data_IF_105739573586
#
_entry.id   IF_105739573586
#
_cell.length_a   1.000
_cell.length_b   1.000
_cell.length_c   1.000
_cell.angle_alpha   90.00
_cell.angle_beta   90.00
_cell.angle_gamma   90.00
#
_symmetry.space_group_name_H-M   'P 1'
#
loop_
_entity.id
_entity.type
_entity.pdbx_description
1 polymer ?
#
# COMPACT_ATOMS: atom_id res chain seq x y z
N UNK A 1 11.93 8.55 26.27
CA UNK A 1 13.22 8.69 25.94
C UNK A 1 13.76 10.14 25.25
N UNK A 2 14.99 10.41 26.01
CA UNK A 2 15.33 11.89 25.37
C UNK A 2 15.91 11.98 23.42
N UNK A 3 15.60 12.95 22.83
CA UNK A 3 15.72 12.75 21.64
C UNK A 3 17.31 13.39 21.88
N UNK A 4 18.20 12.37 20.93
CA UNK A 4 19.53 12.41 20.18
C UNK A 4 19.72 13.60 19.55
N UNK A 5 21.06 14.54 19.65
CA UNK A 5 21.43 15.59 18.61
C UNK A 5 21.31 15.39 16.80
N UNK A 6 21.43 14.16 16.93
CA UNK A 6 22.10 13.94 15.47
C UNK A 6 21.11 12.69 15.56
N UNK A 7 20.16 12.27 14.59
CA UNK A 7 19.42 11.25 13.63
C UNK A 7 20.17 10.97 12.69
N UNK A 8 19.83 9.75 12.38
CA UNK A 8 20.11 9.36 10.64
C UNK A 8 18.60 8.92 10.12
N UNK A 9 18.63 9.85 9.21
CA UNK A 9 17.06 9.57 8.40
C UNK A 9 17.19 9.24 6.34
N UNK A 10 15.55 9.02 6.47
CA UNK A 10 15.36 9.57 5.05
C UNK A 10 13.95 10.03 4.55
N UNK A 11 14.18 10.71 3.25
CA UNK A 11 13.14 11.42 2.91
C UNK A 11 12.32 10.66 1.75
N UNK A 12 11.07 10.28 1.71
CA UNK A 12 10.37 10.03 0.75
C UNK A 12 9.30 11.14 0.03
N UNK A 13 9.39 11.22 -1.10
CA UNK A 13 8.31 11.58 -1.73
C UNK A 13 7.35 11.47 -2.46
N UNK A 14 6.30 11.43 -1.82
CA UNK A 14 5.15 11.39 -2.50
C UNK A 14 4.41 12.54 -3.63
N UNK A 15 4.49 12.18 -5.23
CA UNK A 15 3.89 13.49 -6.04
C UNK A 15 2.84 13.47 -5.76
N UNK A 16 2.55 14.58 -6.27
CA UNK A 16 0.88 14.95 -6.72
C UNK A 16 -0.09 14.38 -7.10
N UNK A 17 -1.02 14.03 -6.27
CA UNK A 17 -2.47 13.23 -6.75
C UNK A 17 -3.60 13.32 -6.92
N UNK A 18 -4.82 13.18 -7.14
CA UNK A 18 -5.80 13.64 -6.91
C UNK A 18 -6.36 14.00 -5.46
N UNK A 19 -6.09 13.33 -4.70
CA UNK A 19 -5.91 13.34 -3.33
C UNK A 19 -4.72 14.69 -2.65
N UNK A 20 -4.05 14.83 -3.45
CA UNK A 20 -3.30 16.29 -2.58
C UNK A 20 -2.57 17.33 -3.92
N UNK A 21 -3.22 18.84 -3.73
CA UNK A 21 -2.70 19.64 -4.86
C UNK A 21 -0.66 19.61 -5.05
N UNK A 22 -0.32 19.58 -4.03
CA UNK A 22 0.99 19.56 -4.51
C UNK A 22 1.97 17.96 -3.70
N UNK A 23 3.15 17.85 -4.23
CA UNK A 23 3.52 17.14 -3.79
C UNK A 23 3.99 17.13 -1.57
N UNK A 24 4.01 15.81 -1.11
CA UNK A 24 4.13 15.81 0.18
C UNK A 24 5.94 15.18 0.28
N UNK A 25 6.36 15.29 1.25
CA UNK A 25 7.46 14.89 1.73
C UNK A 25 7.57 14.40 3.01
N UNK A 26 8.12 13.41 3.27
CA UNK A 26 7.50 12.56 4.49
C UNK A 26 9.31 12.15 4.86
N UNK A 27 9.80 12.30 5.95
CA UNK A 27 10.96 12.01 6.65
C UNK A 27 11.17 11.30 7.73
N UNK A 28 11.52 9.87 7.76
CA UNK A 28 11.59 9.06 9.17
C UNK A 28 12.51 9.12 9.25
N UNK A 29 13.36 9.25 10.59
CA UNK A 29 14.36 9.81 11.14
C UNK A 29 14.57 8.09 12.29
N UNK A 30 15.54 7.86 12.11
CA UNK A 30 16.04 6.44 13.12
C UNK A 30 16.96 6.57 14.31
N UNK A 31 16.37 5.40 15.08
CA UNK A 31 17.91 5.82 16.40
C UNK A 31 17.66 3.74 16.60
N UNK A 32 19.37 3.35 16.53
CA UNK A 32 19.79 1.98 16.55
C UNK A 32 18.72 1.15 16.03
N UNK A 33 18.86 1.43 14.20
CA UNK A 33 17.89 0.62 13.73
C UNK A 33 16.24 0.53 13.80
N UNK A 34 15.40 1.91 14.49
CA UNK A 34 14.62 1.37 14.52
C UNK A 34 13.85 2.91 14.35
N UNK A 35 12.76 3.26 13.68
CA UNK A 35 11.85 4.45 13.43
C UNK A 35 11.89 5.36 15.00
N UNK A 36 12.26 6.49 14.76
CA UNK A 36 12.00 7.54 16.16
C UNK A 36 11.16 8.63 16.19
N UNK A 37 11.34 9.29 15.32
CA UNK A 37 10.20 10.20 14.23
C UNK A 37 9.89 10.23 13.06
N UNK A 38 8.98 10.92 12.74
CA UNK A 38 8.65 11.51 11.78
C UNK A 38 7.83 12.53 11.13
N UNK A 39 8.34 13.80 10.08
CA UNK A 39 7.97 14.60 9.94
C UNK A 39 7.26 14.41 8.51
N UNK A 40 5.87 15.15 8.31
CA UNK A 40 5.50 15.84 6.90
C UNK A 40 5.71 17.06 6.33
N UNK A 41 6.08 17.57 5.55
CA UNK A 41 6.25 18.59 4.83
C UNK A 41 5.20 18.49 3.48
N UNK A 42 4.99 19.70 3.23
CA UNK A 42 3.91 20.02 2.10
C UNK A 42 3.02 21.49 2.05
N UNK A 43 3.54 21.40 0.66
CA UNK A 43 2.91 23.47 0.11
C UNK A 43 1.14 22.92 0.18
N UNK A 44 0.47 21.64 0.75
CA UNK A 44 -0.52 22.08 0.91
C UNK A 44 -1.80 22.34 2.30
N UNK A 45 -1.76 23.29 2.20
CA UNK A 45 -2.62 23.43 3.58
C UNK A 45 -3.58 22.83 4.18
N UNK A 46 -4.36 22.53 3.28
CA UNK A 46 -5.52 21.80 3.29
C UNK A 46 -5.57 20.47 4.56
N UNK A 47 -4.73 19.64 4.51
CA UNK A 47 -4.11 18.47 5.04
C UNK A 47 -3.40 19.00 6.56
N UNK A 48 -2.68 20.79 6.64
CA UNK A 48 -1.77 20.57 7.39
C UNK A 48 -2.02 20.51 8.69
N UNK A 49 -2.72 20.79 9.17
CA UNK A 49 -2.95 20.57 10.79
C UNK A 49 -2.84 18.89 11.15
N UNK A 50 -3.87 17.59 10.43
CA UNK A 50 -3.78 16.48 10.86
C UNK A 50 -2.75 15.89 10.35
N UNK A 51 -2.38 16.25 9.23
CA UNK A 51 -0.99 15.72 8.92
C UNK A 51 -0.02 16.10 10.41
N UNK A 52 0.13 17.35 10.89
CA UNK A 52 1.11 17.51 12.10
C UNK A 52 0.90 17.10 13.41
N UNK A 53 -0.54 16.71 13.47
CA UNK A 53 -1.24 15.96 14.44
C UNK A 53 -0.95 14.45 14.37
N UNK A 54 -1.33 13.68 13.46
CA UNK A 54 -0.54 12.41 12.77
C UNK A 54 0.69 12.07 13.25
N UNK A 55 1.70 13.17 12.47
CA UNK A 55 3.40 12.75 13.07
C UNK A 55 3.59 12.96 14.29
N UNK A 56 2.98 13.99 14.61
CA UNK A 56 3.48 14.00 16.50
C UNK A 56 2.85 12.58 17.09
N UNK A 57 1.81 11.74 16.49
CA UNK A 57 1.50 11.02 17.40
C UNK A 57 1.98 9.56 16.90
N UNK A 58 2.25 9.45 15.41
CA UNK A 58 3.35 8.64 15.42
C UNK A 58 4.61 8.60 16.01
N UNK A 59 5.21 9.65 16.13
CA UNK A 59 6.36 10.21 16.34
C UNK A 59 6.70 9.36 18.26
N UNK A 60 5.20 9.77 18.45
CA UNK A 60 4.98 9.19 20.28
C UNK A 60 5.10 7.44 20.32
N UNK A 61 4.24 7.40 19.56
CA UNK A 61 4.66 5.79 19.56
C UNK A 61 5.87 5.18 19.19
N UNK A 62 6.56 5.52 18.10
CA UNK A 62 8.13 5.03 17.96
C UNK A 62 8.95 5.21 19.18
N UNK A 63 8.97 6.56 19.71
CA UNK A 63 9.39 6.54 20.99
C UNK A 63 9.23 6.04 22.42
N UNK A 64 7.77 5.46 22.79
CA UNK A 64 7.65 4.22 23.24
C UNK A 64 7.91 3.34 23.41
N UNK A 65 8.20 2.87 22.06
CA UNK A 65 9.30 1.31 21.80
C UNK A 65 8.38 0.16 21.45
N UNK A 66 8.91 -0.58 21.49
CA UNK A 66 7.74 -2.02 20.61
C UNK A 66 7.83 -2.32 19.59
N UNK A 67 6.71 -2.97 19.08
CA UNK A 67 6.34 -3.05 17.90
C UNK A 67 5.31 -2.06 17.31
N UNK A 68 5.79 -1.43 16.30
CA UNK A 68 4.98 -0.17 15.33
C UNK A 68 4.46 -0.58 13.98
N UNK A 69 5.08 -2.15 13.58
CA UNK A 69 4.09 -2.19 12.38
C UNK A 69 2.88 -1.87 11.80
N UNK A 70 2.14 -2.40 12.89
CA UNK A 70 0.73 -2.26 12.93
C UNK A 70 0.49 -0.80 12.54
N UNK A 71 0.67 -0.10 12.93
CA UNK A 71 0.49 1.26 12.20
C UNK A 71 0.45 1.39 10.20
N UNK A 72 0.67 0.78 9.90
CA UNK A 72 0.99 0.16 8.85
C UNK A 72 -0.35 0.08 8.04
N UNK A 73 -1.04 -0.99 8.82
CA UNK A 73 -2.23 -1.69 8.37
C UNK A 73 -3.40 -0.53 8.98
N UNK A 74 -3.17 0.32 10.03
CA UNK A 74 -4.46 0.83 10.50
C UNK A 74 -4.22 2.15 9.82
N UNK A 75 -3.27 2.54 9.13
CA UNK A 75 -3.17 3.62 7.99
C UNK A 75 -3.46 3.42 6.59
N UNK A 76 -3.45 2.31 6.45
CA UNK A 76 -3.72 1.30 4.44
C UNK A 76 -5.57 1.33 5.05
N UNK A 77 -5.49 0.94 5.77
CA UNK A 77 -7.33 0.63 5.72
C UNK A 77 -7.91 2.00 5.96
N UNK A 78 -7.77 3.46 6.32
CA UNK A 78 -8.26 4.18 6.06
C UNK A 78 -8.53 4.84 4.44
N UNK A 79 -9.83 5.09 4.28
CA UNK A 79 -10.91 5.48 2.74
C UNK A 79 -10.93 7.39 2.82
N UNK A 80 -10.95 7.13 1.71
CA UNK A 80 -11.58 8.93 1.81
C UNK A 80 -12.59 8.62 1.26
N UNK A 81 -13.73 9.23 1.97
CA UNK A 81 -15.22 9.49 1.26
C UNK A 81 -15.33 9.60 -0.22
N UNK A 82 -14.52 10.19 -0.66
CA UNK A 82 -14.54 11.17 -1.70
C UNK A 82 -13.87 10.29 -2.81
N UNK A 83 -13.71 9.18 -2.61
CA UNK A 83 -12.89 7.89 -2.97
C UNK A 83 -11.41 8.31 -3.69
N UNK A 84 -10.51 6.84 -3.16
CA UNK A 84 -9.20 6.77 -3.74
C UNK A 84 -8.76 7.34 -5.47
N UNK A 85 -7.40 6.56 -5.60
CA UNK A 85 -7.43 6.52 -6.85
C UNK A 85 -6.47 5.62 -7.15
N UNK A 86 -6.10 5.06 -8.57
CA UNK A 86 -4.95 4.26 -9.01
C UNK A 86 -3.79 4.98 -9.45
N UNK A 87 -2.52 4.90 -8.71
CA UNK A 87 -1.12 4.89 -8.68
C UNK A 87 -0.39 3.76 -10.07
N UNK A 88 -0.33 3.65 -10.69
CA UNK A 88 -0.02 2.66 -12.03
C UNK A 88 -1.13 1.61 -11.68
N UNK A 89 -0.98 0.37 -10.97
CA UNK A 89 -1.51 -0.52 -10.86
C UNK A 89 -1.95 -1.04 -9.27
N UNK A 90 -1.80 0.09 -8.74
CA UNK A 90 -1.94 -0.15 -7.36
C UNK A 90 -2.97 0.85 -6.90
N UNK A 91 -4.04 0.43 -5.92
CA UNK A 91 -4.91 1.42 -5.79
C UNK A 91 -5.06 1.78 -3.92
N UNK A 92 -5.12 3.37 -4.44
CA UNK A 92 -4.76 3.95 -2.66
C UNK A 92 -6.08 4.85 -2.61
N UNK A 93 -6.26 4.18 -1.12
CA UNK A 93 -7.26 4.22 -0.70
C UNK A 93 -7.94 5.91 -0.25
N UNK A 94 -6.27 6.22 -0.01
CA UNK A 94 -6.70 7.62 1.47
C UNK A 94 -5.14 8.25 0.88
N UNK A 95 -4.97 9.55 1.03
CA UNK A 95 -3.71 10.38 1.44
C UNK A 95 -2.75 9.37 2.89
N UNK A 96 -3.74 9.17 3.92
CA UNK A 96 -3.53 8.55 5.08
C UNK A 96 -2.40 7.12 4.63
N UNK A 97 -3.60 6.68 3.43
CA UNK A 97 -3.08 4.92 2.98
C UNK A 97 -1.44 5.37 2.32
N UNK A 98 -1.55 6.24 1.61
CA UNK A 98 -0.01 6.72 1.31
C UNK A 98 1.09 6.71 2.10
N UNK A 99 0.58 7.79 3.15
CA UNK A 99 1.74 7.82 4.43
C UNK A 99 1.69 6.41 4.71
N UNK A 100 0.82 5.45 4.81
CA UNK A 100 0.97 4.10 5.22
C UNK A 100 2.23 3.33 4.16
N UNK A 101 1.75 3.58 3.01
CA UNK A 101 2.76 3.05 2.01
C UNK A 101 4.11 3.50 2.21
N UNK A 102 4.59 4.47 2.33
CA UNK A 102 5.87 5.28 3.31
C UNK A 102 6.24 4.53 4.38
N UNK A 103 5.68 3.78 5.53
CA UNK A 103 6.17 3.34 6.54
C UNK A 103 6.45 2.11 6.22
N UNK A 104 5.55 1.52 5.14
CA UNK A 104 5.81 -0.27 5.03
C UNK A 104 7.03 -0.27 4.72
N UNK A 105 7.64 0.99 3.25
CA UNK A 105 8.30 0.80 2.55
C UNK A 105 9.75 1.13 3.35
N UNK A 106 9.88 1.99 4.38
CA UNK A 106 10.73 2.25 5.68
C UNK A 106 10.90 0.96 6.28
N UNK A 107 9.91 0.46 7.24
CA UNK A 107 10.32 -0.60 7.62
C UNK A 107 10.64 -2.28 6.85
N UNK A 108 10.33 -1.81 5.65
CA UNK A 108 10.65 -3.12 5.21
C UNK A 108 12.70 -2.87 4.91
N UNK A 109 12.43 -2.21 4.69
CA UNK A 109 14.23 -1.40 4.87
C UNK A 109 15.38 -1.54 5.65
N UNK A 110 14.57 -1.36 6.68
CA UNK A 110 14.72 -1.13 7.68
C UNK A 110 14.97 -2.79 8.31
N UNK A 111 14.32 -4.07 7.60
CA UNK A 111 14.37 -5.76 8.28
C UNK A 111 12.84 -5.73 9.32
N UNK A 112 12.41 -4.30 9.77
CA UNK A 112 10.96 -4.79 10.79
C UNK A 112 9.73 -5.38 10.14
N UNK A 113 9.27 -5.10 9.26
CA UNK A 113 8.65 -5.59 8.62
C UNK A 113 8.60 -6.65 7.09
N UNK A 114 8.22 -7.56 7.26
CA UNK A 114 8.12 -8.05 5.57
C UNK A 114 6.74 -8.51 5.39
N UNK A 115 6.10 -7.93 4.13
CA UNK A 115 5.08 -8.03 3.44
C UNK A 115 4.87 -9.61 3.31
N UNK A 116 3.56 -9.89 3.68
CA UNK A 116 3.20 -11.19 3.81
C UNK A 116 3.15 -11.24 1.94
N UNK A 117 3.88 -12.18 1.63
CA UNK A 117 3.68 -12.44 -0.33
C UNK A 117 2.95 -13.64 -0.30
N UNK A 118 2.14 -14.30 1.21
CA UNK A 118 1.64 -15.50 1.19
C UNK A 118 0.05 -15.48 -0.25
N UNK A 119 -0.47 -14.45 -0.49
CA UNK A 119 -1.46 -14.48 -1.24
C UNK A 119 -1.26 -14.51 -2.00
N UNK A 120 -0.23 -13.48 -2.45
CA UNK A 120 0.63 -13.67 -4.30
C UNK A 120 1.14 -14.93 -4.98
N UNK A 121 2.08 -15.64 -3.28
CA UNK A 121 2.73 -17.00 -3.74
C UNK A 121 1.48 -17.88 -4.13
N UNK A 122 0.42 -18.25 -3.49
CA UNK A 122 -1.14 -18.80 -3.19
C UNK A 122 -1.34 -18.22 -4.86
N UNK A 123 -1.48 -17.36 -5.10
CA UNK A 123 -2.55 -17.04 -6.08
C UNK A 123 -0.99 -17.47 -7.25
N UNK A 124 -0.16 -17.42 -7.29
CA UNK A 124 1.23 -17.77 -8.20
C UNK A 124 1.12 -19.34 -8.43
N UNK A 125 0.83 -19.55 -7.16
CA UNK A 125 0.86 -21.53 -7.08
C UNK A 125 -0.30 -22.34 -7.58
N UNK A 126 -2.01 -21.33 -7.35
CA UNK A 126 -2.92 -21.78 -7.95
C UNK A 126 -2.76 -21.19 -9.61
N UNK A 127 -2.10 -20.64 -10.15
CA UNK A 127 -1.79 -20.24 -11.69
C UNK A 127 -1.27 -20.83 -12.26
N UNK A 128 -0.11 -21.83 -11.46
CA UNK A 128 1.29 -22.83 -11.93
C UNK A 128 -0.34 -24.21 -11.37
N UNK A 129 -0.75 -24.24 -10.71
CA UNK A 129 -1.12 -26.01 -10.72
C UNK A 129 -2.97 -26.17 -11.55
N UNK A 130 -3.10 -24.92 -12.14
CA UNK A 130 -3.85 -24.46 -13.64
C UNK A 130 -3.53 -24.60 -14.80
N UNK A 131 -2.30 -25.60 -15.05
CA UNK A 131 -1.65 -26.02 -16.30
C UNK A 131 -3.36 -26.57 -16.92
N UNK A 132 -4.32 -25.89 -17.37
CA UNK A 132 -5.26 -26.07 -18.21
C UNK A 132 -4.81 -26.89 -19.12
N UNK A 133 -5.07 -28.59 -18.98
CA UNK A 133 -4.80 -29.32 -20.20
C UNK A 133 -5.94 -28.39 -21.56
N UNK A 134 -4.70 -28.37 -22.63
CA UNK A 134 -5.84 -27.55 -23.95
C UNK A 134 -6.65 -28.63 -23.70
N UNK A 135 -6.62 -29.63 -23.88
CA UNK A 135 -7.70 -30.99 -24.31
C UNK A 135 -8.87 -30.62 -23.48
N UNK A 136 -8.81 -30.11 -22.32
CA UNK A 136 -10.04 -30.45 -21.41
C UNK A 136 -11.41 -28.98 -21.96
N UNK A 137 -10.90 -28.04 -22.30
CA UNK A 137 -12.16 -27.05 -23.18
C UNK A 137 -12.35 -27.06 -24.54
N UNK A 138 -13.17 -28.06 -25.06
CA UNK A 138 -13.80 -28.34 -26.24
C UNK A 138 -15.18 -26.94 -25.82
N UNK A 139 -14.54 -26.02 -26.47
CA UNK A 139 -15.06 -24.71 -26.88
C UNK A 139 -16.40 -25.63 -28.01
N UNK A 140 -18.19 -25.13 -27.39
CA UNK A 140 -19.01 -25.85 -28.54
C UNK A 140 -18.78 -24.55 -29.34
N UNK A 141 -19.08 -24.69 -30.83
CA UNK A 141 -19.09 -23.88 -31.74
C UNK A 141 -20.20 -23.72 -31.94
N UNK A 142 -20.53 -22.48 -32.08
CA UNK A 142 -21.47 -21.47 -33.03
C UNK A 142 -21.88 -22.18 -34.19
N UNK A 143 -23.54 -22.41 -33.87
CA UNK A 143 -24.11 -23.08 -35.28
C UNK A 143 -23.66 -21.52 -36.31
N UNK A 144 -24.37 -20.19 -35.96
CA UNK A 144 -24.29 -19.29 -37.14
C UNK A 144 -22.73 -19.00 -37.48
N UNK A 145 -21.96 -18.98 -36.87
CA UNK A 145 -20.70 -18.33 -37.71
C UNK A 145 -19.31 -19.37 -37.77
N UNK A 146 -19.88 -20.48 -36.81
CA UNK A 146 -18.67 -21.45 -36.85
C UNK A 146 -17.26 -21.10 -35.84
N UNK A 147 -17.44 -20.28 -34.86
CA UNK A 147 -16.32 -20.04 -34.30
C UNK A 147 -16.38 -20.88 -32.57
N UNK A 148 -15.77 -20.77 -31.86
CA UNK A 148 -15.55 -22.05 -30.97
C UNK A 148 -15.31 -21.26 -29.54
N UNK A 149 -16.62 -19.96 -29.65
CA UNK A 149 -16.31 -19.00 -28.39
C UNK A 149 -17.88 -19.38 -27.47
N UNK A 150 -18.22 -20.53 -27.50
CA UNK A 150 -19.30 -21.38 -27.03
C UNK A 150 -18.95 -21.67 -25.19
N UNK A 151 -19.71 -20.64 -24.33
CA UNK A 151 -19.16 -21.51 -22.84
C UNK A 151 -20.69 -21.86 -22.10
N UNK A 152 -20.79 -23.15 -22.13
CA UNK A 152 -21.78 -23.47 -21.01
C UNK A 152 -22.31 -22.81 -19.74
N UNK A 153 -23.01 -21.72 -19.36
CA UNK A 153 -23.28 -21.03 -17.74
C UNK A 153 -24.45 -21.85 -17.77
N UNK A 154 -24.48 -22.64 -16.44
CA UNK A 154 -25.29 -23.05 -15.76
C UNK A 154 -27.21 -22.58 -16.42
N UNK A 155 -27.60 -23.49 -17.02
CA UNK A 155 -29.21 -23.41 -17.39
C UNK A 155 -29.38 -22.76 -18.62
N UNK A 156 -28.05 -21.95 -19.17
CA UNK A 156 -29.27 -21.31 -20.01
C UNK A 156 -27.60 -21.37 -21.45
N UNK A 157 -28.50 -21.63 -22.39
CA UNK A 157 -27.24 -21.84 -24.19
C UNK A 157 -27.35 -20.08 -24.26
#
# INVERSE_FOLDING_TARGET
MERPPVLAGRTYKIAKSPLSESAMYITLNDYEGKPFEVFINSKDTKHYQWTIALTRVISAVFRKGGDCTFLIEELKSIHDPNGGYFNKNHYVPSLAAEIGDVLEQHFTELGLYQKDNSLAIAAQEMVKSKTLDPTALKALTCPKCGEAALIKMDGCL
#
